data_IF_467402714523
#
_entry.id   IF_467402714523
#
_cell.length_a   1.000
_cell.length_b   1.000
_cell.length_c   1.000
_cell.angle_alpha   90.00
_cell.angle_beta   90.00
_cell.angle_gamma   90.00
#
_symmetry.space_group_name_H-M   'P 1'
#
loop_
_entity.id
_entity.type
_entity.pdbx_description
1 polymer ?
#
# COMPACT_ATOMS: atom_id res chain seq x y z
N UNK A 1 -0.44 50.68 34.05
CA UNK A 1 0.13 50.15 33.58
C UNK A 1 1.01 48.05 34.18
N UNK A 2 -0.57 47.43 33.65
CA UNK A 2 -0.37 45.97 33.99
C UNK A 2 0.23 45.29 32.57
N UNK A 3 1.83 44.61 33.18
CA UNK A 3 1.45 43.67 31.68
C UNK A 3 0.80 42.45 31.80
N UNK A 4 0.83 42.10 30.55
CA UNK A 4 -0.16 41.22 29.72
C UNK A 4 0.91 40.16 29.30
N UNK A 5 0.77 39.13 30.88
CA UNK A 5 1.79 38.00 30.65
C UNK A 5 1.02 37.15 30.00
N UNK A 6 0.44 37.39 28.52
CA UNK A 6 0.41 36.11 27.72
C UNK A 6 1.49 35.57 27.40
N UNK A 7 2.07 34.50 28.21
CA UNK A 7 2.84 33.90 27.60
C UNK A 7 1.93 32.53 27.15
N UNK A 8 1.54 32.31 25.69
CA UNK A 8 0.72 31.40 25.56
C UNK A 8 1.52 30.23 25.56
N UNK A 9 0.95 28.93 26.40
CA UNK A 9 1.47 28.05 26.69
C UNK A 9 2.57 27.34 25.78
N UNK A 10 2.34 27.74 24.67
CA UNK A 10 3.45 27.44 23.41
C UNK A 10 4.65 28.17 23.38
N UNK A 11 5.21 29.13 24.34
CA UNK A 11 6.31 29.24 24.28
C UNK A 11 7.16 28.96 24.92
N UNK A 12 6.86 28.28 26.03
CA UNK A 12 8.13 27.55 27.02
C UNK A 12 8.57 26.02 26.14
N UNK A 13 9.78 26.06 26.09
CA UNK A 13 10.33 24.70 25.49
C UNK A 13 9.84 23.03 25.53
N UNK A 14 10.15 23.78 26.88
CA UNK A 14 9.12 21.75 27.41
C UNK A 14 7.92 21.53 27.50
N UNK A 15 7.09 22.59 27.44
CA UNK A 15 5.44 22.26 27.15
C UNK A 15 5.79 21.87 25.84
N UNK A 16 6.20 22.86 24.72
CA UNK A 16 6.37 22.33 23.16
C UNK A 16 6.12 20.90 22.97
N UNK A 17 7.94 20.11 23.83
CA UNK A 17 7.78 19.01 23.82
C UNK A 17 6.72 17.87 24.29
N UNK A 18 6.13 18.89 25.13
CA UNK A 18 5.23 17.40 26.35
C UNK A 18 3.93 17.50 24.84
N UNK A 19 3.20 18.40 24.38
CA UNK A 19 2.22 18.71 23.57
C UNK A 19 2.39 17.85 22.41
N UNK A 20 3.74 17.25 21.70
CA UNK A 20 4.50 17.12 20.79
C UNK A 20 4.13 15.77 21.06
N UNK A 21 4.73 15.43 22.09
CA UNK A 21 4.55 13.84 22.68
C UNK A 21 3.23 13.32 22.47
N UNK A 22 2.48 14.05 23.25
CA UNK A 22 0.94 13.80 23.32
C UNK A 22 0.39 13.50 22.16
N UNK A 23 0.62 14.72 21.00
CA UNK A 23 -0.06 14.53 19.78
C UNK A 23 0.27 13.40 18.97
N UNK A 24 1.72 13.25 19.26
CA UNK A 24 2.08 11.93 18.39
C UNK A 24 1.74 10.77 18.91
N UNK A 25 1.12 10.68 20.26
CA UNK A 25 0.68 9.32 21.09
C UNK A 25 -0.72 9.52 20.18
N UNK A 26 -1.55 10.58 20.59
CA UNK A 26 -3.00 10.56 19.65
C UNK A 26 -3.07 10.12 18.02
N UNK A 27 -2.30 10.65 17.71
CA UNK A 27 -2.07 10.39 15.68
C UNK A 27 -1.31 9.16 15.38
N UNK A 28 -0.67 8.27 16.69
CA UNK A 28 -0.57 6.80 16.12
C UNK A 28 -1.89 5.96 16.84
N UNK A 29 -2.43 6.06 17.49
CA UNK A 29 -3.76 5.63 17.83
C UNK A 29 -4.73 5.73 16.62
N UNK A 30 -4.82 6.99 16.50
CA UNK A 30 -5.46 7.11 14.56
C UNK A 30 -5.14 6.78 13.86
N UNK A 31 -3.88 6.51 13.62
CA UNK A 31 -3.33 6.18 12.17
C UNK A 31 -3.21 4.29 12.19
N UNK A 32 -2.90 3.67 13.75
CA UNK A 32 -3.32 2.22 14.15
C UNK A 32 -5.17 1.69 13.63
N UNK A 33 -5.97 2.61 14.04
CA UNK A 33 -7.44 2.41 13.36
C UNK A 33 -7.11 2.58 11.64
N UNK A 34 -6.89 3.83 11.02
CA UNK A 34 -6.98 3.49 9.63
C UNK A 34 -5.93 2.62 9.12
N UNK A 35 -4.88 2.23 9.30
CA UNK A 35 -4.25 0.92 8.80
C UNK A 35 -4.94 -0.48 8.60
N UNK A 36 -5.98 -0.57 10.07
CA UNK A 36 -6.39 -1.68 10.12
C UNK A 36 -7.41 -1.73 9.24
N UNK A 37 -7.99 -0.71 8.40
CA UNK A 37 -9.04 -0.68 7.45
C UNK A 37 -7.91 -0.54 5.69
N UNK A 38 -6.89 0.27 5.99
CA UNK A 38 -6.24 0.43 4.50
C UNK A 38 -5.42 -0.84 4.41
N UNK A 39 -4.76 -1.70 5.38
CA UNK A 39 -3.80 -2.95 5.30
C UNK A 39 -4.52 -3.94 4.44
N UNK A 40 -5.97 -4.02 4.90
CA UNK A 40 -6.61 -5.15 3.85
C UNK A 40 -7.27 -4.63 2.66
N UNK A 41 -7.46 -3.72 2.44
CA UNK A 41 -7.91 -2.85 1.04
C UNK A 41 -6.10 -3.51 0.35
N UNK A 42 -5.43 -2.94 0.96
CA UNK A 42 -4.57 -3.10 -0.35
C UNK A 42 -3.77 -4.46 -0.48
N UNK A 43 -4.10 -5.46 0.42
CA UNK A 43 -4.22 -6.80 0.37
C UNK A 43 -4.68 -7.29 -0.49
N UNK A 44 -6.10 -7.43 -0.58
CA UNK A 44 -7.62 -7.20 -1.69
C UNK A 44 -6.90 -6.76 -2.79
N UNK A 45 -6.10 -5.90 -3.02
CA UNK A 45 -6.48 -5.16 -4.62
C UNK A 45 -4.94 -5.74 -5.47
N UNK A 46 -3.83 -6.11 -4.63
CA UNK A 46 -2.93 -6.73 -4.77
C UNK A 46 -2.89 -8.45 -5.24
N UNK A 47 -3.88 -9.08 -4.75
CA UNK A 47 -4.45 -10.33 -4.67
C UNK A 47 -5.18 -9.95 -6.25
N UNK A 48 -6.46 -9.62 -6.34
CA UNK A 48 -7.54 -9.04 -7.21
C UNK A 48 -6.40 -8.67 -8.81
N UNK A 49 -5.34 -7.96 -8.27
CA UNK A 49 -4.46 -7.49 -9.73
C UNK A 49 -3.93 -8.68 -10.30
N UNK A 50 -3.33 -9.17 -9.11
CA UNK A 50 -2.26 -10.88 -9.76
C UNK A 50 -3.12 -11.54 -10.24
N UNK A 51 -4.62 -11.75 -9.75
CA UNK A 51 -5.41 -12.95 -10.43
C UNK A 51 -5.66 -12.33 -12.14
N UNK A 52 -6.53 -11.08 -11.90
CA UNK A 52 -6.25 -10.21 -13.51
C UNK A 52 -5.19 -10.27 -14.65
N UNK A 53 -4.57 -9.89 -14.10
CA UNK A 53 -3.04 -10.20 -14.92
C UNK A 53 -2.71 -11.74 -15.30
N UNK A 54 -3.16 -12.72 -14.24
CA UNK A 54 -2.32 -14.16 -14.32
C UNK A 54 -3.61 -14.50 -15.51
N UNK A 55 -5.30 -14.30 -15.28
CA UNK A 55 -6.19 -14.04 -16.76
C UNK A 55 -6.39 -13.62 -17.91
N UNK A 56 -5.47 -12.63 -17.45
CA UNK A 56 -5.49 -11.93 -19.26
C UNK A 56 -4.09 -12.87 -19.98
N UNK A 57 -3.33 -12.65 -18.82
CA UNK A 57 -2.09 -13.81 -19.59
C UNK A 57 -2.87 -15.21 -20.49
N UNK A 58 -3.10 -15.90 -19.21
CA UNK A 58 -3.97 -17.13 -19.79
C UNK A 58 -4.98 -16.87 -20.93
N UNK A 59 -5.52 -15.75 -21.46
CA UNK A 59 -6.79 -15.47 -22.48
C UNK A 59 -5.72 -15.21 -23.85
N UNK A 60 -4.66 -14.60 -23.39
CA UNK A 60 -3.45 -13.78 -24.81
C UNK A 60 -3.10 -15.19 -25.13
N UNK A 61 -3.08 -16.12 -24.62
CA UNK A 61 -2.45 -17.41 -24.67
C UNK A 61 -2.91 -18.53 -26.06
N UNK A 62 -4.23 -18.30 -25.09
CA UNK A 62 -5.13 -18.88 -26.21
C UNK A 62 -4.68 -18.88 -27.52
N UNK A 63 -4.69 -19.82 -28.57
CA UNK A 63 -4.58 -19.45 -29.65
C UNK A 63 -5.83 -20.60 -30.48
N UNK A 64 -6.64 -20.83 -30.36
CA UNK A 64 -7.62 -21.47 -30.88
C UNK A 64 -8.14 -20.65 -31.27
N UNK A 65 -8.91 -20.76 -32.74
CA UNK A 65 -9.70 -19.94 -33.79
C UNK A 65 -9.23 -18.53 -34.58
N UNK A 66 -7.61 -18.26 -33.63
CA UNK A 66 -6.97 -17.07 -34.15
C UNK A 66 -6.26 -16.83 -35.66
N UNK A 67 -6.20 -15.87 -36.35
CA UNK A 67 -5.04 -15.74 -36.92
C UNK A 67 -4.19 -16.02 -36.69
N UNK A 68 -3.08 -15.70 -38.04
CA UNK A 68 -1.24 -16.40 -37.12
C UNK A 68 -1.21 -15.02 -37.13
N UNK A 69 -1.42 -13.69 -37.82
CA UNK A 69 -1.71 -12.30 -37.20
C UNK A 69 -1.72 -12.34 -35.75
N UNK A 70 -3.15 -12.40 -35.34
CA UNK A 70 -3.82 -12.38 -34.24
C UNK A 70 -2.54 -13.16 -32.67
N UNK A 71 -2.10 -14.10 -33.30
CA UNK A 71 -1.68 -15.11 -32.38
C UNK A 71 0.06 -14.42 -32.39
N UNK A 72 0.34 -13.89 -33.45
CA UNK A 72 2.26 -13.27 -32.66
C UNK A 72 2.01 -12.22 -31.97
N UNK A 73 0.46 -10.97 -31.94
CA UNK A 73 0.25 -9.78 -31.26
C UNK A 73 -0.10 -10.35 -29.84
N UNK A 74 -0.70 -11.05 -29.68
CA UNK A 74 -1.40 -11.66 -28.81
C UNK A 74 -0.41 -12.13 -27.72
N UNK A 75 1.04 -13.14 -28.60
CA UNK A 75 1.56 -14.00 -27.24
C UNK A 75 2.79 -12.84 -27.16
N UNK A 76 2.94 -11.65 -27.63
CA UNK A 76 3.30 -10.57 -27.24
C UNK A 76 3.28 -10.03 -26.26
N UNK A 77 1.81 -9.69 -26.38
CA UNK A 77 1.36 -8.92 -25.26
C UNK A 77 1.45 -9.89 -24.06
N UNK A 78 1.62 -10.95 -24.44
CA UNK A 78 1.26 -12.34 -23.06
C UNK A 78 2.64 -12.33 -22.59
N UNK A 79 4.01 -12.39 -23.49
CA UNK A 79 5.24 -12.09 -22.69
C UNK A 79 5.15 -10.59 -22.08
N UNK A 80 4.65 -9.42 -22.51
CA UNK A 80 4.66 -8.50 -21.90
C UNK A 80 4.18 -7.98 -20.60
N UNK A 81 2.72 -8.80 -20.46
CA UNK A 81 1.78 -8.81 -19.31
C UNK A 81 3.17 -10.17 -17.87
N UNK A 82 3.51 -10.70 -18.49
CA UNK A 82 4.71 -11.66 -17.69
C UNK A 82 5.47 -11.25 -17.14
N UNK A 83 6.40 -10.26 -18.04
CA UNK A 83 7.31 -9.25 -17.60
C UNK A 83 6.85 -8.47 -16.86
N UNK A 84 5.94 -7.61 -17.09
CA UNK A 84 4.93 -6.58 -15.93
C UNK A 84 4.70 -7.57 -14.79
N UNK A 85 4.06 -8.27 -14.49
CA UNK A 85 3.74 -9.13 -13.31
C UNK A 85 4.91 -9.55 -12.72
N UNK A 86 5.99 -9.60 -12.97
CA UNK A 86 7.42 -10.47 -12.65
C UNK A 86 7.63 -9.39 -11.79
N UNK A 87 7.81 -8.21 -12.69
CA UNK A 87 8.70 -6.92 -12.09
C UNK A 87 7.56 -6.36 -10.70
N UNK A 88 6.01 -6.24 -10.80
CA UNK A 88 5.72 -6.15 -9.84
C UNK A 88 5.38 -7.28 -8.19
N UNK A 89 4.85 -8.30 -8.75
CA UNK A 89 5.46 -9.31 -7.47
C UNK A 89 6.48 -9.23 -6.54
N UNK A 90 7.80 -8.23 -7.10
CA UNK A 90 8.85 -8.80 -6.27
C UNK A 90 8.14 -6.94 -5.42
N UNK A 91 7.77 -6.38 -5.85
CA UNK A 91 6.88 -5.08 -4.45
C UNK A 91 6.05 -5.99 -3.69
N UNK A 92 5.04 -6.53 -4.52
CA UNK A 92 3.57 -6.98 -3.86
C UNK A 92 4.22 -8.18 -2.34
N UNK A 93 5.29 -8.90 -2.91
CA UNK A 93 6.15 -9.38 -2.07
C UNK A 93 6.75 -9.00 -0.78
N UNK A 94 7.15 -7.79 -1.12
CA UNK A 94 7.95 -7.46 -0.23
C UNK A 94 7.02 -7.03 0.83
N UNK A 95 5.79 -5.81 0.05
CA UNK A 95 4.76 -5.29 0.79
C UNK A 95 3.43 -6.50 1.90
N UNK A 96 3.54 -7.90 0.88
CA UNK A 96 2.92 -8.85 2.09
C UNK A 96 3.38 -9.40 3.06
N UNK A 97 4.92 -9.61 2.63
CA UNK A 97 5.91 -9.81 4.21
C UNK A 97 5.79 -8.97 5.30
N UNK A 98 5.46 -7.44 4.99
CA UNK A 98 5.29 -6.24 6.16
C UNK A 98 4.51 -6.28 6.17
N UNK A 99 2.70 -6.33 5.53
CA UNK A 99 2.35 -6.74 6.53
C UNK A 99 1.45 -7.05 6.88
N UNK A 100 2.54 -8.92 7.13
CA UNK A 100 2.14 -9.98 7.82
C UNK A 100 3.01 -9.69 9.24
N UNK A 101 4.16 -9.30 9.16
CA UNK A 101 4.73 -8.71 10.05
C UNK A 101 4.22 -7.25 11.16
N UNK A 102 3.35 -6.71 10.38
CA UNK A 102 2.81 -5.93 11.39
C UNK A 102 1.58 -6.21 11.37
N UNK A 103 0.70 -7.47 11.03
CA UNK A 103 -0.67 -8.14 11.54
C UNK A 103 -0.34 -9.19 12.70
N UNK A 104 1.32 -9.25 13.09
CA UNK A 104 1.75 -9.75 14.55
C UNK A 104 1.80 -8.42 15.26
N UNK A 105 1.78 -7.59 15.47
CA UNK A 105 2.17 -6.25 16.44
C UNK A 105 1.57 -6.08 17.18
N UNK A 106 1.64 -5.43 18.29
CA UNK A 106 0.37 -4.84 19.38
C UNK A 106 -0.52 -4.06 18.56
N UNK A 107 -1.68 -4.25 18.35
CA UNK A 107 -2.73 -3.29 17.65
C UNK A 107 -3.10 -3.34 16.26
N UNK A 108 -2.88 -4.30 15.53
CA UNK A 108 -2.95 -4.68 14.39
C UNK A 108 -3.24 -6.45 14.39
#
# INVERSE_FOLDING_TARGET
RQPILRCTVSTRPAYRLAMDRYFRILRAREEIKRLNVEIPRVVTWIRDENRLLRRAERVLRQTEGKSHEEIEVDLGMAVQLALYRDRRGRFDDAHMRRFWVLAKSPGF
#
